data_IF_042326531323
#
_entry.id   IF_042326531323
#
_cell.length_a   1.000
_cell.length_b   1.000
_cell.length_c   1.000
_cell.angle_alpha   90.00
_cell.angle_beta   90.00
_cell.angle_gamma   90.00
#
_symmetry.space_group_name_H-M   'P 1'
#
loop_
_entity.id
_entity.type
_entity.pdbx_description
1 polymer ?
#
# COMPACT_ATOMS: atom_id res chain seq x y z
N UNK A 1 20.39 -3.16 -25.22
CA UNK A 1 19.51 -3.06 -23.14
C UNK A 1 19.42 -4.23 -22.99
N UNK A 2 19.65 -4.69 -22.58
CA UNK A 2 19.38 -6.42 -21.79
C UNK A 2 17.95 -6.28 -20.88
N UNK A 3 17.08 -7.05 -20.98
CA UNK A 3 15.32 -6.72 -20.53
C UNK A 3 15.72 -7.70 -19.06
N UNK A 4 15.92 -7.15 -18.41
CA UNK A 4 15.66 -7.74 -16.64
C UNK A 4 14.27 -7.91 -16.43
N UNK A 5 13.91 -9.28 -15.35
CA UNK A 5 12.44 -9.33 -14.96
C UNK A 5 12.37 -8.45 -13.71
N UNK A 6 11.09 -8.16 -13.25
CA UNK A 6 10.42 -7.30 -12.38
C UNK A 6 10.96 -7.60 -11.15
N UNK A 7 11.30 -7.26 -9.89
CA UNK A 7 11.30 -7.57 -8.78
C UNK A 7 10.57 -8.65 -8.25
N UNK A 8 10.98 -9.65 -7.25
CA UNK A 8 9.58 -10.98 -7.01
C UNK A 8 9.16 -9.76 -6.01
N UNK A 9 7.56 -9.72 -5.56
CA UNK A 9 7.02 -9.07 -4.88
C UNK A 9 5.68 -9.89 -4.62
N UNK A 10 5.02 -9.47 -3.67
CA UNK A 10 3.67 -9.65 -2.82
C UNK A 10 2.45 -8.56 -3.40
N UNK A 11 1.44 -8.58 -3.66
CA UNK A 11 0.31 -7.86 -3.63
C UNK A 11 -0.56 -7.41 -2.82
N UNK A 12 -1.00 -6.00 -2.27
CA UNK A 12 -1.46 -5.54 -0.89
C UNK A 12 -2.61 -5.15 -1.82
N UNK A 13 -3.92 -5.68 -1.50
CA UNK A 13 -5.27 -5.08 -2.21
C UNK A 13 -5.21 -3.66 -1.53
N UNK A 14 -5.13 -3.01 -0.63
CA UNK A 14 -5.34 -1.90 0.35
C UNK A 14 -5.11 -0.81 -0.03
N UNK A 15 -5.61 0.55 0.61
CA UNK A 15 -5.51 2.13 -0.04
C UNK A 15 -3.91 2.44 0.33
N UNK A 16 -3.44 3.27 -0.90
CA UNK A 16 -2.26 4.41 -0.81
C UNK A 16 -1.87 4.76 0.51
N UNK A 17 -0.65 4.31 0.59
CA UNK A 17 0.31 4.44 1.62
C UNK A 17 -0.04 3.67 2.85
N UNK A 18 -1.13 2.50 2.70
CA UNK A 18 -1.10 1.47 3.95
C UNK A 18 -0.50 0.05 3.23
N UNK A 19 0.51 -0.39 2.67
CA UNK A 19 0.73 -1.50 2.05
C UNK A 19 1.41 -2.70 3.21
N UNK A 20 1.21 -2.30 4.59
CA UNK A 20 1.40 -3.02 6.17
C UNK A 20 -0.03 -2.86 6.73
N UNK A 21 -0.97 -2.48 6.46
CA UNK A 21 -2.23 -2.27 7.43
C UNK A 21 -2.72 -0.96 7.79
N UNK A 22 -3.64 -0.95 8.34
CA UNK A 22 -3.96 0.10 9.37
C UNK A 22 -2.85 0.46 10.26
N UNK A 23 -3.07 1.75 10.77
CA UNK A 23 -2.54 2.58 11.60
C UNK A 23 -2.97 1.75 13.16
N UNK A 24 -1.85 1.61 13.70
CA UNK A 24 -1.83 0.83 15.50
C UNK A 24 -2.37 -0.38 15.01
N UNK A 25 -2.61 -1.15 14.25
CA UNK A 25 -2.45 -3.26 14.15
C UNK A 25 -1.27 -3.19 13.75
N UNK A 26 -0.57 -3.34 14.89
CA UNK A 26 0.75 -4.04 15.19
C UNK A 26 0.71 -5.41 14.84
N UNK A 27 -0.38 -6.51 15.32
CA UNK A 27 -0.28 -7.80 14.66
C UNK A 27 -0.84 -7.87 13.34
N UNK A 28 -1.82 -7.21 12.80
CA UNK A 28 -1.60 -7.23 11.15
C UNK A 28 -0.33 -7.26 10.40
N UNK A 29 0.17 -5.98 10.73
CA UNK A 29 1.34 -5.22 10.00
C UNK A 29 2.52 -6.71 10.40
N UNK A 30 2.67 -6.90 11.28
CA UNK A 30 3.90 -8.03 11.57
C UNK A 30 3.59 -9.08 10.38
N UNK A 31 2.16 -9.73 10.65
CA UNK A 31 1.77 -10.78 9.94
C UNK A 31 2.04 -10.65 8.78
N UNK A 32 1.47 -9.62 8.08
CA UNK A 32 1.72 -9.23 5.92
C UNK A 32 3.33 -9.24 6.06
N UNK A 33 4.14 -8.43 6.89
CA UNK A 33 5.85 -8.72 6.48
C UNK A 33 6.17 -9.50 7.20
N UNK A 34 5.58 -10.97 8.03
CA UNK A 34 6.03 -12.18 7.69
C UNK A 34 5.31 -12.78 6.71
N UNK A 35 4.55 -12.81 6.46
CA UNK A 35 4.12 -13.65 4.98
C UNK A 35 4.71 -13.14 3.74
N UNK A 36 5.31 -11.80 3.30
CA UNK A 36 5.91 -11.06 2.75
C UNK A 36 7.63 -11.73 2.54
N UNK A 37 7.76 -11.61 3.56
CA UNK A 37 9.45 -12.59 4.14
C UNK A 37 9.43 -14.12 3.63
N UNK A 38 8.23 -14.85 3.77
CA UNK A 38 8.12 -15.99 3.99
C UNK A 38 7.81 -16.61 2.17
N UNK A 39 6.91 -15.52 1.30
CA UNK A 39 6.69 -15.59 0.33
C UNK A 39 8.41 -15.59 -0.83
N UNK A 40 9.24 -14.28 -0.13
CA UNK A 40 10.61 -14.22 -0.54
C UNK A 40 11.67 -15.35 -0.13
N UNK A 41 11.68 -16.44 0.62
CA UNK A 41 12.38 -17.50 0.87
C UNK A 41 12.13 -18.31 0.03
N UNK A 42 10.46 -18.34 -0.15
CA UNK A 42 10.22 -19.59 -0.77
C UNK A 42 10.01 -19.60 -2.51
N UNK A 43 9.63 -18.33 -3.19
CA UNK A 43 9.36 -17.99 -4.25
C UNK A 43 10.89 -18.20 -5.08
N UNK A 44 10.94 -19.27 -6.38
CA UNK A 44 11.98 -19.23 -6.87
C UNK A 44 12.09 -19.32 -8.32
N UNK A 45 10.45 -18.48 -9.00
CA UNK A 45 10.61 -17.75 -10.17
C UNK A 45 10.94 -16.19 -10.15
N UNK A 46 11.93 -15.69 -11.27
CA UNK A 46 12.25 -14.47 -11.25
C UNK A 46 10.90 -14.04 -12.10
N UNK A 47 10.04 -12.47 -11.19
CA UNK A 47 9.32 -11.84 -11.28
C UNK A 47 7.80 -12.47 -10.68
N UNK A 48 8.27 -13.12 -10.11
CA UNK A 48 6.67 -14.12 -9.38
C UNK A 48 5.73 -12.80 -8.53
N UNK A 49 4.68 -12.52 -8.53
CA UNK A 49 3.57 -12.15 -7.95
C UNK A 49 3.19 -12.96 -6.87
N UNK A 50 2.82 -12.55 -5.67
CA UNK A 50 1.80 -13.21 -5.17
C UNK A 50 0.80 -12.23 -4.31
N UNK A 51 -0.66 -12.26 -4.71
CA UNK A 51 -1.32 -11.91 -3.75
C UNK A 51 -1.48 -12.58 -1.90
N UNK A 52 -1.33 -11.42 -1.42
CA UNK A 52 -2.06 -11.77 -0.20
C UNK A 52 -3.47 -12.01 0.47
N UNK A 53 -4.13 -12.65 1.30
CA UNK A 53 -5.39 -12.91 1.38
C UNK A 53 -5.80 -12.02 2.52
N UNK A 54 -5.62 -10.86 2.81
CA UNK A 54 -5.85 -9.63 3.65
C UNK A 54 -6.87 -8.79 2.82
N UNK A 55 -7.71 -8.74 3.29
CA UNK A 55 -9.10 -7.86 2.87
C UNK A 55 -9.29 -6.49 3.86
N UNK A 56 -8.94 -5.33 2.96
CA UNK A 56 -9.77 -3.97 3.71
C UNK A 56 -10.85 -3.89 3.88
N UNK A 57 -11.36 -3.50 5.41
CA UNK A 57 -12.83 -3.63 5.78
C UNK A 57 -13.80 -2.82 4.87
N UNK A 58 -13.40 -1.97 4.56
CA UNK A 58 -14.26 -1.00 3.88
C UNK A 58 -13.62 -0.67 2.18
N UNK A 59 -15.25 -1.01 1.86
CA UNK A 59 -14.64 -1.03 -0.45
C UNK A 59 -14.12 0.65 -0.64
N UNK A 60 -13.43 0.51 -1.34
CA UNK A 60 -12.80 1.49 -1.89
C UNK A 60 -13.57 2.35 -2.74
N UNK A 61 -13.15 3.91 -2.11
CA UNK A 61 -14.29 4.77 -2.56
C UNK A 61 -13.53 6.37 -2.39
N UNK A 62 -13.44 7.07 -3.36
CA UNK A 62 -13.07 8.29 -2.98
C UNK A 62 -12.93 9.40 -2.23
N UNK A 63 -14.48 9.50 -1.10
CA UNK A 63 -14.34 9.66 -0.16
C UNK A 63 -13.61 9.22 1.32
N UNK A 64 -13.73 7.83 1.02
CA UNK A 64 -13.06 6.72 2.13
C UNK A 64 -11.58 7.59 1.95
N UNK A 65 -10.96 7.27 1.30
CA UNK A 65 -9.40 7.43 0.92
C UNK A 65 -9.19 8.53 1.34
N UNK A 66 -10.10 9.90 0.78
CA UNK A 66 -9.85 11.15 0.91
C UNK A 66 -9.95 11.60 2.90
N UNK A 67 -11.14 11.02 3.39
CA UNK A 67 -10.80 10.80 4.87
C UNK A 67 -10.05 10.30 5.86
N UNK A 68 -9.63 8.89 4.83
CA UNK A 68 -8.52 7.79 5.77
C UNK A 68 -7.23 8.96 5.69
N UNK A 69 -6.63 9.48 4.89
CA UNK A 69 -5.99 10.35 4.80
C UNK A 69 -5.95 11.51 5.35
N UNK A 70 -6.80 12.32 5.26
CA UNK A 70 -7.18 13.60 6.20
C UNK A 70 -6.96 12.69 7.44
N UNK A 71 -7.76 12.12 8.38
CA UNK A 71 -7.61 11.25 9.54
C UNK A 71 -5.69 10.99 9.69
N UNK A 72 -5.07 10.04 9.56
CA UNK A 72 -3.89 10.20 9.28
C UNK A 72 -3.28 11.35 9.36
N UNK A 73 -3.32 12.35 8.46
CA UNK A 73 -2.54 13.74 8.22
C UNK A 73 -2.67 14.62 9.62
N UNK A 74 -4.06 14.87 10.16
CA UNK A 74 -4.38 15.04 11.44
C UNK A 74 -3.67 14.21 12.70
N UNK A 75 -3.89 13.03 12.66
CA UNK A 75 -2.86 12.65 14.04
C UNK A 75 -1.44 12.86 13.85
N UNK A 76 -0.75 12.85 12.46
CA UNK A 76 0.37 13.15 12.57
C UNK A 76 1.06 14.77 12.62
N UNK A 77 -0.15 15.69 13.06
CA UNK A 77 0.08 16.61 13.07
C UNK A 77 0.73 17.46 11.66
N UNK A 78 0.09 16.68 10.78
CA UNK A 78 0.18 17.41 9.49
C UNK A 78 -0.08 18.24 9.09
N UNK A 79 -0.55 18.87 7.58
CA UNK A 79 -1.35 19.66 7.01
C UNK A 79 -1.42 19.04 5.31
N UNK A 80 -2.64 18.68 5.21
CA UNK A 80 -3.60 17.93 3.83
C UNK A 80 -2.94 18.98 3.00
N UNK A 81 -1.79 18.57 2.24
CA UNK A 81 -1.46 19.17 0.58
C UNK A 81 -2.58 18.76 -0.10
N UNK A 82 -3.15 19.95 -0.55
CA UNK A 82 -4.22 20.38 -1.67
C UNK A 82 -3.41 20.40 -2.81
N UNK A 83 -3.17 19.47 -3.75
CA UNK A 83 -2.54 19.35 -4.71
C UNK A 83 -3.32 19.99 -6.24
N UNK A 84 -2.53 21.28 -5.96
CA UNK A 84 -2.88 22.57 -7.38
C UNK A 84 -1.71 22.23 -8.21
N UNK A 85 -2.42 22.05 -9.66
CA UNK A 85 -1.73 22.19 -10.50
C UNK A 85 -1.13 23.06 -10.99
N UNK A 86 0.19 23.50 -11.16
CA UNK A 86 0.60 24.83 -11.47
C UNK A 86 0.56 24.83 -13.16
N UNK A 87 -0.48 25.73 -13.38
CA UNK A 87 0.03 26.14 -14.94
C UNK A 87 -0.89 24.77 -15.74
N UNK A 88 -1.86 24.67 -15.90
CA UNK A 88 -3.22 24.04 -17.07
C UNK A 88 -4.60 25.06 -16.88
N UNK A 89 -5.04 26.11 -16.52
CA UNK A 89 -6.30 26.47 -16.86
C UNK A 89 -6.88 25.42 -18.71
N UNK A 90 -7.55 24.58 -18.89
CA UNK A 90 -8.73 24.45 -19.39
C UNK A 90 -8.91 26.13 -20.30
#
# INVERSE_FOLDING_TARGET
MERVKPPRSVFINYPLGHPCGKPFDAPLQSHILRDTLNFFSTATVPGQIQDLPYQWEKDFSWDNYFRDIREMVEEEGGQVQEWKPKGKSL
#
